data_IF_164209126655
#
_entry.id   IF_164209126655
#
_cell.length_a   1.000
_cell.length_b   1.000
_cell.length_c   1.000
_cell.angle_alpha   90.00
_cell.angle_beta   90.00
_cell.angle_gamma   90.00
#
_symmetry.space_group_name_H-M   'P 1'
#
loop_
_entity.id
_entity.type
_entity.pdbx_description
1 polymer ?
#
# COMPACT_ATOMS: atom_id res chain seq x y z
N UNK A 1 -49.57 46.07 -10.20
CA UNK A 1 -49.01 45.94 -9.04
C UNK A 1 -47.98 44.74 -8.60
N UNK A 2 -46.85 45.48 -8.62
CA UNK A 2 -45.75 44.06 -8.60
C UNK A 2 -44.45 44.33 -7.41
N UNK A 3 -44.92 43.71 -6.13
CA UNK A 3 -44.09 43.94 -5.06
C UNK A 3 -42.90 43.13 -5.53
N UNK A 4 -41.76 44.23 -5.32
CA UNK A 4 -40.51 44.12 -5.08
C UNK A 4 -40.11 43.90 -3.53
N UNK A 5 -39.56 42.14 -2.95
CA UNK A 5 -39.15 41.61 -1.93
C UNK A 5 -37.72 42.19 -2.14
N UNK A 6 -37.23 42.58 -0.84
CA UNK A 6 -35.98 43.06 -0.53
C UNK A 6 -35.19 42.14 -0.18
N UNK A 7 -34.11 41.72 -0.91
CA UNK A 7 -33.25 40.83 -0.25
C UNK A 7 -32.54 41.08 0.28
N UNK A 8 -32.25 41.86 1.65
CA UNK A 8 -31.13 42.61 2.25
C UNK A 8 -31.36 42.05 3.37
N UNK A 9 -31.82 40.96 4.24
CA UNK A 9 -31.53 40.90 5.19
C UNK A 9 -31.67 39.70 5.95
N UNK A 10 -30.82 38.72 5.20
CA UNK A 10 -30.36 37.33 5.28
C UNK A 10 -28.85 37.14 5.32
N UNK A 11 -28.14 38.45 5.04
CA UNK A 11 -26.47 38.38 5.14
C UNK A 11 -26.50 38.78 6.20
N UNK A 12 -27.00 39.76 7.12
CA UNK A 12 -26.36 40.19 8.38
C UNK A 12 -27.03 38.82 9.94
N UNK A 13 -27.35 37.76 9.73
CA UNK A 13 -27.61 36.86 10.93
C UNK A 13 -26.24 35.58 10.23
N UNK A 14 -25.62 35.79 9.41
CA UNK A 14 -24.65 34.23 9.41
C UNK A 14 -23.40 34.94 9.87
N UNK A 15 -23.26 36.38 9.90
CA UNK A 15 -21.59 36.89 10.16
C UNK A 15 -21.26 37.07 11.71
N UNK A 16 -22.22 36.90 12.44
CA UNK A 16 -22.62 36.64 14.06
C UNK A 16 -22.80 35.67 15.07
N UNK A 17 -22.06 34.25 14.00
CA UNK A 17 -21.94 32.94 14.66
C UNK A 17 -20.49 32.65 14.59
N UNK A 18 -19.71 32.90 13.71
CA UNK A 18 -17.99 32.65 13.26
C UNK A 18 -17.13 33.08 14.66
N UNK A 19 -17.65 33.93 15.36
CA UNK A 19 -16.64 35.03 16.28
C UNK A 19 -16.25 34.28 17.56
N UNK A 20 -17.44 33.21 18.08
CA UNK A 20 -17.38 32.89 19.51
C UNK A 20 -16.70 31.55 20.11
N UNK A 21 -16.08 30.61 18.97
CA UNK A 21 -15.42 29.27 19.06
C UNK A 21 -13.72 29.22 18.94
N UNK A 22 -13.44 30.56 19.42
CA UNK A 22 -11.65 30.14 19.28
C UNK A 22 -11.06 31.01 20.42
N UNK A 23 -11.59 30.40 21.56
CA UNK A 23 -10.50 30.93 22.72
C UNK A 23 -11.37 29.79 23.86
N UNK A 24 -10.63 28.73 24.04
CA UNK A 24 -9.92 28.05 25.11
C UNK A 24 -9.51 26.52 24.19
N UNK A 25 -7.80 26.73 24.63
CA UNK A 25 -7.48 25.32 25.46
C UNK A 25 -5.57 25.32 24.70
N UNK A 26 -4.90 26.55 26.03
CA UNK A 26 -3.57 26.52 25.83
C UNK A 26 -3.06 26.03 27.33
N UNK A 27 -2.96 24.63 27.65
CA UNK A 27 -2.74 24.34 28.94
C UNK A 27 -1.33 23.80 28.15
N UNK A 28 -0.65 24.38 28.85
CA UNK A 28 1.23 23.71 29.15
C UNK A 28 0.78 22.64 30.12
N UNK A 29 1.72 21.29 29.35
CA UNK A 29 2.62 20.37 29.72
C UNK A 29 3.84 20.55 29.85
N UNK A 30 4.33 21.07 31.06
CA UNK A 30 5.70 21.11 31.38
C UNK A 30 5.86 19.49 32.15
N UNK A 31 6.65 18.76 31.69
CA UNK A 31 6.98 17.35 32.05
C UNK A 31 8.72 17.52 31.71
N UNK A 32 8.88 17.03 33.32
CA UNK A 32 10.16 17.29 33.75
C UNK A 32 11.13 16.04 33.19
N UNK A 33 12.60 16.50 32.59
CA UNK A 33 13.27 15.52 32.46
C UNK A 33 14.18 15.10 33.58
N UNK A 34 14.67 14.21 33.92
CA UNK A 34 14.96 14.18 34.97
C UNK A 34 16.34 12.87 34.38
N UNK A 35 17.28 13.52 34.56
CA UNK A 35 18.99 12.92 33.99
C UNK A 35 19.53 12.37 35.14
N UNK A 36 19.31 11.13 34.93
CA UNK A 36 20.24 10.28 35.94
C UNK A 36 21.17 9.62 35.00
N UNK A 37 22.49 9.85 35.18
CA UNK A 37 24.01 9.23 35.06
C UNK A 37 24.35 7.96 36.09
N UNK A 38 24.74 7.12 35.05
CA UNK A 38 26.01 6.31 36.09
C UNK A 38 25.67 5.14 35.27
N UNK A 39 26.51 3.96 34.83
CA UNK A 39 28.20 4.21 34.98
C UNK A 39 28.93 2.99 34.12
N UNK A 40 29.92 3.60 33.81
CA UNK A 40 30.90 2.62 33.32
C UNK A 40 31.13 1.18 33.89
N UNK A 41 30.85 -0.03 32.70
CA UNK A 41 31.68 -0.90 33.07
C UNK A 41 32.33 -1.82 31.29
N UNK A 42 33.35 -1.23 31.36
CA UNK A 42 34.33 -1.90 30.42
C UNK A 42 34.54 -3.53 29.89
N UNK A 43 34.20 -4.46 29.19
CA UNK A 43 34.47 -5.65 29.36
C UNK A 43 35.28 -6.05 28.08
N UNK A 44 36.47 -5.88 27.94
CA UNK A 44 37.41 -6.39 26.82
C UNK A 44 36.95 -7.97 26.70
N UNK A 45 36.82 -8.12 25.50
CA UNK A 45 36.90 -10.11 25.19
C UNK A 45 37.53 -9.75 23.41
N UNK A 46 38.69 -10.03 23.53
CA UNK A 46 39.27 -10.52 22.25
C UNK A 46 39.06 -12.29 21.98
N UNK A 47 37.91 -12.32 20.83
CA UNK A 47 38.44 -13.51 20.12
C UNK A 47 38.58 -13.44 19.07
N UNK A 48 39.81 -13.37 17.63
CA UNK A 48 39.65 -13.82 16.52
C UNK A 48 39.38 -14.68 16.22
N UNK A 49 38.57 -15.40 15.51
CA UNK A 49 38.60 -16.50 14.47
C UNK A 49 38.53 -16.19 13.02
N UNK A 50 39.57 -16.04 12.40
CA UNK A 50 39.80 -16.35 10.81
C UNK A 50 38.84 -17.81 10.58
N UNK A 51 37.96 -17.43 9.89
CA UNK A 51 37.78 -18.60 9.15
C UNK A 51 37.21 -18.16 7.23
N UNK A 52 37.89 -18.49 6.62
CA UNK A 52 38.41 -18.30 5.15
C UNK A 52 36.92 -19.42 4.57
N UNK A 53 35.71 -19.33 4.12
CA UNK A 53 34.87 -20.25 3.03
C UNK A 53 35.34 -19.34 1.66
N UNK A 54 35.33 -20.45 0.61
CA UNK A 54 35.35 -20.16 -0.55
C UNK A 54 34.16 -19.68 -1.18
N UNK A 55 33.29 -19.27 -1.89
CA UNK A 55 32.79 -18.48 -2.87
C UNK A 55 32.69 -19.53 -3.96
N UNK A 56 31.50 -20.46 -3.27
CA UNK A 56 31.00 -21.15 -4.56
C UNK A 56 29.73 -20.71 -5.31
N UNK A 57 30.29 -19.78 -6.68
CA UNK A 57 28.97 -19.80 -7.91
C UNK A 57 28.42 -20.68 -8.22
N UNK A 58 27.19 -21.01 -7.54
CA UNK A 58 25.94 -21.25 -7.92
C UNK A 58 25.39 -20.47 -9.23
N UNK A 59 25.04 -20.82 -10.53
CA UNK A 59 24.29 -20.80 -11.53
C UNK A 59 23.84 -21.65 -11.79
N UNK A 60 22.28 -21.02 -11.09
CA UNK A 60 20.75 -21.92 -10.84
C UNK A 60 20.32 -21.03 -11.90
N UNK A 61 20.54 -21.24 -13.01
CA UNK A 61 19.63 -20.86 -14.35
C UNK A 61 18.45 -22.11 -14.18
N UNK A 62 16.82 -21.72 -13.35
CA UNK A 62 15.63 -22.45 -13.57
C UNK A 62 14.88 -21.30 -14.32
N UNK A 63 14.79 -22.38 -15.56
CA UNK A 63 13.49 -21.49 -16.65
C UNK A 63 12.30 -22.01 -16.16
N UNK A 64 11.95 -21.14 -15.37
CA UNK A 64 10.37 -21.62 -14.99
C UNK A 64 9.36 -21.04 -16.31
N UNK A 65 8.95 -22.68 -17.03
CA UNK A 65 7.86 -22.20 -18.07
C UNK A 65 6.70 -21.64 -17.26
N UNK A 66 6.58 -21.03 -17.90
CA UNK A 66 4.66 -19.59 -17.05
C UNK A 66 3.78 -21.00 -17.12
N UNK A 67 3.22 -21.92 -16.09
CA UNK A 67 2.17 -22.70 -16.34
C UNK A 67 0.52 -21.88 -16.76
N UNK A 68 -0.03 -23.04 -18.06
CA UNK A 68 -0.72 -22.32 -18.61
C UNK A 68 -1.77 -21.80 -17.33
N UNK A 69 -2.91 -20.69 -17.87
CA UNK A 69 -4.48 -20.37 -16.90
C UNK A 69 -5.02 -21.86 -16.53
N UNK A 70 -4.79 -21.89 -15.50
CA UNK A 70 -6.30 -22.66 -15.02
C UNK A 70 -7.58 -22.17 -15.95
N UNK A 71 -8.43 -23.55 -16.25
CA UNK A 71 -9.47 -22.96 -16.59
C UNK A 71 -10.41 -22.49 -15.65
N UNK A 72 -11.62 -22.10 -16.33
CA UNK A 72 -12.65 -20.93 -15.62
C UNK A 72 -13.40 -21.99 -14.85
N UNK A 73 -13.92 -23.03 -15.23
CA UNK A 73 -14.53 -24.57 -14.19
C UNK A 73 -14.17 -24.60 -13.23
N UNK A 74 -12.58 -24.53 -13.02
CA UNK A 74 -12.05 -25.02 -11.63
C UNK A 74 -12.03 -24.09 -10.67
N UNK A 75 -12.18 -23.26 -10.83
CA UNK A 75 -12.28 -21.77 -10.00
C UNK A 75 -14.05 -22.08 -9.35
N UNK A 76 -14.79 -21.86 -10.26
CA UNK A 76 -16.26 -22.31 -9.89
C UNK A 76 -16.92 -23.26 -8.91
N UNK A 77 -16.25 -24.24 -9.58
CA UNK A 77 -16.02 -25.52 -8.69
C UNK A 77 -15.59 -25.69 -7.30
N UNK A 78 -13.89 -24.67 -6.93
CA UNK A 78 -13.49 -24.61 -5.69
C UNK A 78 -14.25 -23.60 -4.90
N UNK A 79 -15.07 -22.72 -5.41
CA UNK A 79 -15.93 -21.86 -4.74
C UNK A 79 -17.15 -22.57 -4.00
N UNK A 80 -17.46 -23.38 -5.07
CA UNK A 80 -18.77 -24.32 -4.30
C UNK A 80 -18.17 -24.95 -3.15
N UNK A 81 -17.45 -25.87 -3.61
CA UNK A 81 -16.59 -26.33 -1.88
C UNK A 81 -16.65 -25.61 -0.81
N UNK A 82 -16.14 -24.32 -1.39
CA UNK A 82 -16.35 -23.43 0.30
C UNK A 82 -17.78 -23.48 0.81
N UNK A 83 -18.39 -22.91 -0.18
CA UNK A 83 -20.01 -23.15 0.41
C UNK A 83 -20.86 -24.08 1.03
N UNK A 84 -20.04 -25.34 1.06
CA UNK A 84 -20.02 -26.55 1.70
C UNK A 84 -19.48 -26.48 3.22
N UNK A 85 -18.67 -25.47 3.73
CA UNK A 85 -18.09 -25.15 5.38
C UNK A 85 -19.39 -25.13 5.86
N UNK A 86 -18.74 -25.92 7.56
CA UNK A 86 -20.13 -25.31 7.97
C UNK A 86 -20.35 -24.24 8.72
N UNK A 87 -19.14 -23.58 9.04
CA UNK A 87 -19.10 -22.18 9.43
C UNK A 87 -19.32 -20.81 8.38
N UNK A 88 -19.72 -19.76 8.68
CA UNK A 88 -19.32 -18.46 8.07
C UNK A 88 -18.08 -18.24 7.76
N UNK A 89 -17.50 -18.17 8.85
CA UNK A 89 -15.61 -17.88 8.52
C UNK A 89 -14.89 -18.41 8.42
N UNK A 90 -15.54 -20.20 8.28
CA UNK A 90 -14.44 -21.12 6.99
C UNK A 90 -14.68 -20.74 6.04
N UNK A 91 -16.18 -20.61 5.39
CA UNK A 91 -16.32 -20.31 4.08
C UNK A 91 -15.90 -19.14 3.48
N UNK A 92 -15.79 -17.97 4.12
CA UNK A 92 -15.10 -16.61 3.82
C UNK A 92 -13.59 -16.95 3.61
N UNK A 93 -12.65 -17.82 4.37
CA UNK A 93 -11.21 -17.79 4.52
C UNK A 93 -10.78 -18.94 3.36
N UNK A 94 -11.67 -20.11 2.91
CA UNK A 94 -11.79 -20.51 1.95
C UNK A 94 -11.89 -19.78 0.77
N UNK A 95 -13.01 -19.35 0.27
CA UNK A 95 -13.11 -18.27 -0.93
C UNK A 95 -12.03 -17.18 -0.97
N UNK A 96 -12.10 -16.80 0.01
CA UNK A 96 -10.69 -15.86 -0.22
C UNK A 96 -9.33 -16.18 -0.68
N UNK A 97 -8.93 -17.77 0.05
CA UNK A 97 -7.88 -18.72 -0.58
C UNK A 97 -8.03 -18.93 -1.75
N UNK A 98 -9.22 -19.23 -2.50
CA UNK A 98 -9.65 -19.75 -4.04
C UNK A 98 -9.14 -18.30 -4.72
N UNK A 99 -10.01 -17.10 -4.82
CA UNK A 99 -9.75 -15.86 -5.05
C UNK A 99 -8.54 -15.42 -5.18
N UNK A 100 -7.78 -15.41 -4.10
CA UNK A 100 -6.07 -14.84 -3.77
C UNK A 100 -5.27 -15.99 -4.89
N UNK A 101 -5.10 -16.93 -4.96
CA UNK A 101 -4.74 -18.23 -5.60
C UNK A 101 -4.97 -17.77 -7.09
N UNK A 102 -6.60 -17.68 -7.40
CA UNK A 102 -6.87 -17.68 -8.99
C UNK A 102 -6.04 -16.02 -9.55
N UNK A 103 -5.87 -15.18 -8.57
CA UNK A 103 -5.32 -13.58 -8.71
C UNK A 103 -3.49 -13.98 -8.96
N UNK A 104 -3.17 -14.95 -8.13
CA UNK A 104 -1.56 -15.01 -8.02
C UNK A 104 -1.56 -15.83 -9.37
N UNK A 105 -2.01 -16.69 -9.55
CA UNK A 105 -1.91 -17.54 -11.39
C UNK A 105 -1.70 -16.75 -12.43
N UNK A 106 -2.67 -15.00 -12.42
CA UNK A 106 -2.40 -13.94 -13.90
C UNK A 106 -1.54 -13.21 -12.85
N UNK A 107 -0.98 -13.19 -11.91
CA UNK A 107 -0.02 -11.95 -11.79
C UNK A 107 2.08 -12.58 -11.87
N UNK A 108 2.22 -11.10 -12.53
CA UNK A 108 3.72 -11.14 -12.27
C UNK A 108 3.98 -10.95 -10.55
N UNK A 109 4.80 -11.78 -10.39
CA UNK A 109 5.67 -11.86 -8.75
C UNK A 109 6.67 -11.42 -8.82
N UNK A 110 6.77 -10.32 -7.74
CA UNK A 110 8.38 -9.66 -7.88
C UNK A 110 8.53 -9.78 -6.21
N UNK A 111 9.37 -10.36 -5.17
CA UNK A 111 9.75 -10.48 -4.32
C UNK A 111 10.72 -8.62 -4.04
N UNK A 112 10.32 -8.48 -2.69
CA UNK A 112 11.24 -7.43 -2.02
C UNK A 112 11.29 -7.48 -0.30
N UNK A 113 12.41 -7.42 -0.40
CA UNK A 113 12.91 -8.10 1.45
C UNK A 113 11.97 -9.43 1.78
N UNK A 114 10.73 -9.82 2.62
CA UNK A 114 10.14 -10.87 3.41
C UNK A 114 8.89 -10.99 2.27
N UNK A 115 8.70 -9.83 1.41
CA UNK A 115 7.54 -9.36 0.49
C UNK A 115 7.19 -10.23 -0.52
N UNK A 116 6.35 -10.90 -0.62
CA UNK A 116 5.92 -11.06 -2.67
C UNK A 116 5.38 -9.98 -2.70
N UNK A 117 4.94 -9.56 -3.82
CA UNK A 117 4.04 -8.89 -4.59
C UNK A 117 3.32 -9.39 -5.46
N UNK A 118 2.04 -9.40 -5.77
CA UNK A 118 1.55 -9.89 -7.31
C UNK A 118 1.06 -9.31 -7.50
N UNK A 119 1.13 -8.63 -9.06
CA UNK A 119 0.54 -7.54 -10.01
C UNK A 119 0.18 -7.96 -11.18
N UNK A 120 -1.26 -7.96 -11.37
CA UNK A 120 -1.81 -8.83 -13.25
C UNK A 120 -1.54 -7.85 -13.88
N UNK A 121 -1.11 -6.41 -14.06
CA UNK A 121 -1.61 -5.35 -14.60
C UNK A 121 -3.03 -4.47 -14.40
N UNK A 122 -3.29 -3.45 -15.01
CA UNK A 122 -3.93 -2.52 -14.56
C UNK A 122 -4.23 -2.10 -16.27
N UNK A 123 -5.78 -1.76 -16.53
CA UNK A 123 -5.92 -0.79 -17.24
C UNK A 123 -6.28 0.62 -16.75
N UNK A 124 -5.57 1.78 -17.91
CA UNK A 124 -5.97 3.38 -17.20
C UNK A 124 -7.51 3.51 -17.84
N UNK A 125 -8.39 3.83 -17.26
CA UNK A 125 -9.62 4.74 -17.59
C UNK A 125 -8.91 6.15 -17.70
N UNK A 126 -9.71 6.75 -18.85
CA UNK A 126 -10.03 7.84 -18.71
C UNK A 126 -11.45 8.65 -18.44
N UNK A 127 -11.43 9.43 -17.77
CA UNK A 127 -12.71 10.10 -16.97
C UNK A 127 -12.38 11.84 -16.91
N UNK A 128 -13.61 12.25 -17.90
CA UNK A 128 -13.36 13.36 -17.68
C UNK A 128 -12.20 14.82 -18.32
N UNK A 129 -11.47 13.77 -18.78
CA UNK A 129 -10.17 13.91 -19.59
C UNK A 129 -8.97 13.76 -18.65
N UNK A 130 -9.30 12.84 -17.35
CA UNK A 130 -8.01 12.59 -16.44
C UNK A 130 -8.09 11.14 -16.36
N UNK A 131 -6.82 10.64 -16.27
CA UNK A 131 -6.21 9.37 -16.10
C UNK A 131 -6.38 9.37 -14.94
N UNK A 132 -7.16 7.75 -14.77
CA UNK A 132 -7.14 7.25 -13.21
C UNK A 132 -6.71 5.69 -13.55
N UNK A 133 -5.68 4.87 -12.62
CA UNK A 133 -5.73 3.52 -12.67
C UNK A 133 -6.00 3.20 -11.08
N UNK A 134 -6.12 1.93 -11.76
CA UNK A 134 -6.18 0.78 -9.95
C UNK A 134 -5.69 0.07 -10.36
N UNK A 135 -4.09 0.09 -9.26
CA UNK A 135 -3.49 -1.18 -9.13
C UNK A 135 -4.17 -1.98 -7.81
N UNK A 136 -4.26 -3.10 -8.09
CA UNK A 136 -5.02 -4.28 -7.43
C UNK A 136 -3.47 -4.88 -6.89
N UNK A 137 -3.18 -5.24 -5.55
CA UNK A 137 -2.02 -6.23 -5.21
C UNK A 137 -2.86 -7.15 -4.29
N UNK A 138 -1.84 -8.40 -4.49
CA UNK A 138 -2.45 -9.02 -3.91
C UNK A 138 -0.50 -9.09 -3.17
N UNK A 139 -0.23 -9.10 -1.64
CA UNK A 139 0.74 -9.68 -0.75
C UNK A 139 1.06 -10.13 -0.17
N UNK A 140 2.14 -11.08 0.27
CA UNK A 140 2.11 -12.47 0.75
C UNK A 140 3.82 -12.24 1.71
N UNK A 141 3.67 -12.53 3.06
CA UNK A 141 4.76 -12.98 3.51
C UNK A 141 5.36 -13.77 3.89
N UNK A 142 6.42 -14.12 3.03
CA UNK A 142 7.15 -15.29 2.67
C UNK A 142 8.38 -15.76 3.88
N UNK A 143 8.50 -14.42 4.77
CA UNK A 143 9.31 -14.73 5.90
C UNK A 143 8.84 -15.50 6.51
N UNK A 144 9.63 -16.24 7.71
CA UNK A 144 9.26 -17.59 8.61
C UNK A 144 9.44 -16.85 9.98
N UNK A 145 9.49 -15.90 10.57
CA UNK A 145 9.24 -15.24 11.88
C UNK A 145 8.93 -13.99 12.42
N UNK A 146 8.18 -12.91 11.17
CA UNK A 146 8.25 -12.08 11.59
C UNK A 146 6.77 -11.33 11.04
N UNK A 147 6.27 -10.61 12.06
CA UNK A 147 5.04 -9.91 11.23
C UNK A 147 5.88 -8.50 10.62
N UNK A 148 5.18 -8.49 9.27
CA UNK A 148 5.04 -7.71 8.42
C UNK A 148 4.34 -6.46 8.37
N UNK A 149 4.86 -5.03 8.14
CA UNK A 149 3.60 -3.63 8.05
C UNK A 149 4.21 -2.95 7.32
N UNK A 150 3.39 -3.20 6.14
CA UNK A 150 3.07 -1.99 5.09
C UNK A 150 2.47 -0.70 5.92
N UNK A 151 3.41 0.52 5.06
CA UNK A 151 2.47 1.80 5.70
C UNK A 151 2.29 2.49 4.43
N UNK A 152 1.00 3.33 4.65
CA UNK A 152 0.52 4.53 3.61
C UNK A 152 -0.46 5.22 4.25
N UNK A 153 -0.32 5.96 5.29
CA UNK A 153 -0.53 6.89 6.23
C UNK A 153 -1.80 7.51 5.66
N UNK A 154 -0.92 8.51 4.49
CA UNK A 154 -1.55 9.71 3.62
C UNK A 154 -0.33 9.88 2.65
N UNK A 155 -0.84 10.75 1.60
CA UNK A 155 0.18 10.98 0.16
C UNK A 155 1.46 11.34 0.29
N UNK A 156 1.63 12.21 1.58
CA UNK A 156 2.56 12.73 2.04
C UNK A 156 3.66 11.98 2.80
N UNK A 157 3.27 10.51 2.91
CA UNK A 157 3.19 10.02 4.29
C UNK A 157 3.21 8.37 3.71
N UNK A 158 3.54 7.88 2.59
CA UNK A 158 3.24 6.48 2.24
C UNK A 158 4.55 6.15 1.52
N UNK A 159 5.03 4.62 1.95
CA UNK A 159 6.08 4.23 1.66
C UNK A 159 6.13 3.30 -0.34
N UNK A 160 4.88 3.94 -0.81
CA UNK A 160 4.46 3.70 -1.93
C UNK A 160 4.44 4.78 -2.69
N UNK A 161 4.61 4.86 -4.11
CA UNK A 161 4.54 5.98 -5.25
C UNK A 161 4.55 5.22 -6.14
N UNK A 162 3.99 5.81 -7.71
CA UNK A 162 4.29 5.51 -9.33
C UNK A 162 5.43 6.44 -9.58
N UNK A 163 5.95 5.74 -10.40
CA UNK A 163 6.99 6.12 -11.73
C UNK A 163 6.83 6.37 -13.11
N UNK A 164 7.25 7.11 -13.58
CA UNK A 164 7.61 6.80 -15.07
C UNK A 164 8.87 7.09 -15.46
N UNK A 165 10.10 7.07 -14.42
CA UNK A 165 11.54 7.29 -14.55
C UNK A 165 11.90 8.65 -14.62
N UNK A 166 10.88 9.93 -14.64
CA UNK A 166 11.06 11.33 -15.02
C UNK A 166 10.02 11.54 -14.00
N UNK A 167 8.80 11.33 -13.67
CA UNK A 167 7.98 12.26 -12.43
C UNK A 167 7.50 10.91 -11.63
N UNK A 168 7.10 11.44 -10.47
CA UNK A 168 6.72 10.57 -9.12
C UNK A 168 5.48 10.94 -8.63
N UNK A 169 4.24 9.87 -9.04
CA UNK A 169 3.03 10.36 -9.11
C UNK A 169 2.81 9.67 -7.57
N UNK A 170 1.85 11.04 -6.28
CA UNK A 170 1.33 10.15 -5.52
C UNK A 170 -0.09 9.18 -5.59
N UNK A 171 -0.71 8.65 -4.80
CA UNK A 171 -1.91 8.00 -4.91
C UNK A 171 -2.73 8.68 -4.58
N UNK A 172 -4.10 8.53 -5.61
CA UNK A 172 -5.52 9.45 -4.99
C UNK A 172 -5.98 9.07 -3.68
N UNK A 173 -6.24 7.70 -3.77
CA UNK A 173 -6.72 6.79 -2.92
C UNK A 173 -6.06 5.74 -2.39
N UNK A 174 -6.45 4.87 -1.41
CA UNK A 174 -5.92 4.06 -1.30
C UNK A 174 -6.95 2.94 0.01
N UNK A 175 -6.72 1.76 0.26
CA UNK A 175 -7.34 0.81 1.60
C UNK A 175 -6.62 0.30 2.12
N UNK A 176 -5.51 0.67 2.73
CA UNK A 176 -4.90 0.37 4.10
C UNK A 176 -6.30 0.84 4.85
N UNK A 177 -6.39 -0.08 5.79
CA UNK A 177 -7.07 -0.15 7.48
C UNK A 177 -5.92 0.68 7.94
N UNK A 178 -6.65 2.37 8.75
CA UNK A 178 -5.72 3.09 9.52
C UNK A 178 -4.72 3.22 8.76
N UNK A 179 -4.22 3.65 7.64
CA UNK A 179 -2.77 3.22 7.07
C UNK A 179 -1.87 2.85 6.99
N UNK A 180 -2.20 1.02 7.36
CA UNK A 180 -1.25 -0.07 7.75
C UNK A 180 -1.82 -0.95 7.08
N UNK A 181 -1.39 -2.19 6.88
CA UNK A 181 -1.32 -3.77 6.53
C UNK A 181 -0.40 -4.49 7.70
N UNK A 182 -1.04 -5.33 8.00
CA UNK A 182 -0.13 -6.29 8.94
C UNK A 182 -0.17 -7.76 8.09
N UNK A 183 0.96 -8.38 8.10
CA UNK A 183 0.82 -9.45 7.57
C UNK A 183 1.73 -10.79 8.66
N UNK A 184 1.27 -11.40 8.91
CA UNK A 184 1.95 -12.89 9.37
C UNK A 184 2.31 -13.54 9.00
N UNK A 185 3.52 -14.29 9.57
CA UNK A 185 4.26 -15.23 8.42
C UNK A 185 3.24 -15.49 7.87
N UNK A 186 3.31 -16.12 6.24
CA UNK A 186 2.62 -16.91 5.48
C UNK A 186 1.30 -16.42 5.51
N UNK A 187 1.03 -15.16 5.75
CA UNK A 187 -0.22 -14.88 5.87
C UNK A 187 -0.39 -13.68 3.94
N UNK A 188 -1.65 -13.80 3.40
CA UNK A 188 -1.43 -13.31 2.49
C UNK A 188 -2.82 -11.96 3.01
N UNK A 189 -2.56 -10.64 2.06
CA UNK A 189 -3.91 -9.56 2.05
C UNK A 189 -3.70 -9.09 0.70
N UNK A 190 -5.06 -8.52 0.22
CA UNK A 190 -4.90 -7.78 -1.25
C UNK A 190 -5.48 -6.12 -0.81
N UNK A 191 -4.76 -5.52 -1.27
CA UNK A 191 -4.81 -3.76 -1.37
C UNK A 191 -4.95 -3.19 -3.07
N UNK A 192 -5.47 -1.88 -2.82
CA UNK A 192 -5.46 -1.47 -3.75
C UNK A 192 -5.16 0.19 -4.01
N UNK A 193 -4.23 0.68 -4.95
CA UNK A 193 -4.21 2.29 -4.52
C UNK A 193 -4.89 2.45 -5.99
N UNK A 194 -5.09 3.96 -6.09
CA UNK A 194 -5.76 4.52 -7.49
C UNK A 194 -4.87 5.98 -7.23
N UNK A 195 -4.17 5.86 -8.60
CA UNK A 195 -3.37 6.92 -9.01
C UNK A 195 -4.81 8.04 -10.20
N UNK A 196 -4.78 9.28 -9.87
CA UNK A 196 -5.35 10.40 -10.73
C UNK A 196 -4.76 11.29 -10.65
N UNK A 197 -6.41 12.27 -10.29
CA UNK A 197 -6.12 13.74 -10.49
C UNK A 197 -5.76 13.97 -8.63
N UNK A 198 -4.68 14.55 -8.88
CA UNK A 198 -4.36 15.32 -7.27
C UNK A 198 -5.64 15.81 -6.70
N UNK A 199 -5.65 15.05 -5.08
CA UNK A 199 -7.03 15.18 -4.24
C UNK A 199 -6.16 15.87 -3.09
N UNK A 200 -6.30 17.17 -2.27
CA UNK A 200 -5.98 17.25 -1.57
C UNK A 200 -4.98 18.16 -1.11
N UNK A 201 -4.32 18.33 0.06
CA UNK A 201 -3.59 19.48 0.34
C UNK A 201 -2.19 19.25 -0.56
N UNK A 202 -1.57 19.85 -1.06
CA UNK A 202 -0.15 19.94 -1.33
C UNK A 202 0.04 19.89 -2.93
N UNK A 203 1.09 19.86 -3.47
CA UNK A 203 1.48 19.80 -4.58
C UNK A 203 1.45 18.81 -5.33
N UNK A 204 1.14 17.65 -5.39
CA UNK A 204 1.10 16.48 -5.62
C UNK A 204 1.28 16.88 -7.28
N UNK A 205 1.79 15.85 -8.59
CA UNK A 205 1.61 15.76 -10.00
C UNK A 205 0.12 15.03 -10.30
N UNK A 206 -0.59 15.15 -10.93
CA UNK A 206 -1.88 14.96 -11.47
C UNK A 206 -1.33 13.39 -12.18
N UNK A 207 -1.72 12.17 -12.69
CA UNK A 207 -1.27 11.23 -12.73
C UNK A 207 -1.97 11.00 -14.44
N UNK A 208 -0.48 11.20 -15.03
CA UNK A 208 -0.85 10.78 -16.69
C UNK A 208 -0.33 9.93 -16.88
N UNK A 209 -0.96 9.01 -17.92
CA UNK A 209 -0.64 8.20 -18.51
C UNK A 209 0.00 8.44 -19.95
N UNK A 210 1.13 7.58 -20.71
CA UNK A 210 2.00 7.90 -21.64
C UNK A 210 2.53 6.68 -22.05
N UNK A 211 1.71 5.67 -23.38
CA UNK A 211 1.72 4.66 -23.39
C UNK A 211 3.17 4.16 -24.06
N UNK A 212 4.12 5.07 -23.77
CA UNK A 212 5.76 5.49 -24.16
C UNK A 212 6.22 4.65 -23.46
N UNK A 213 5.87 5.46 -22.54
CA UNK A 213 6.67 5.36 -21.23
C UNK A 213 6.59 3.92 -20.21
N UNK A 214 7.38 3.65 -19.62
CA UNK A 214 7.41 2.45 -18.46
C UNK A 214 7.19 3.07 -16.84
N UNK A 215 6.19 2.50 -16.53
CA UNK A 215 5.79 2.77 -14.87
C UNK A 215 6.13 1.70 -13.97
N UNK A 216 6.73 2.09 -12.85
CA UNK A 216 6.69 1.15 -11.35
C UNK A 216 6.50 1.57 -10.27
N UNK A 217 5.94 0.70 -9.87
CA UNK A 217 5.77 1.10 -8.15
C UNK A 217 6.55 0.37 -7.39
N UNK A 218 7.30 2.35 -6.75
CA UNK A 218 8.33 2.20 -5.67
C UNK A 218 7.78 1.67 -4.30
N UNK A 219 8.35 1.05 -3.79
CA UNK A 219 8.65 0.32 -2.37
C UNK A 219 10.03 0.82 -1.66
N UNK A 220 9.51 1.19 -0.70
CA UNK A 220 9.90 2.54 0.46
C UNK A 220 9.81 1.76 2.06
N UNK A 221 9.73 0.45 1.83
CA UNK A 221 9.75 0.22 3.63
C UNK A 221 10.92 -0.38 3.88
N UNK A 222 10.67 0.20 5.74
CA UNK A 222 11.74 -0.06 6.62
C UNK A 222 12.38 -1.57 6.48
N UNK A 223 11.65 -2.75 5.94
CA UNK A 223 12.21 -4.01 5.86
C UNK A 223 12.20 -4.31 4.21
N UNK A 224 12.77 -3.48 3.68
CA UNK A 224 12.77 -3.44 2.09
C UNK A 224 12.42 -2.44 1.29
N UNK A 225 13.43 -2.12 -0.19
CA UNK A 225 12.95 -1.13 -0.65
C UNK A 225 13.40 -1.72 -2.11
N UNK A 226 12.57 -1.15 -3.47
CA UNK A 226 12.48 -2.21 -4.47
C UNK A 226 11.40 -1.10 -5.73
N UNK A 227 11.61 -1.70 -6.49
CA UNK A 227 10.56 -1.74 -7.77
C UNK A 227 10.04 -2.60 -8.31
N UNK A 228 8.58 -2.64 -8.61
CA UNK A 228 7.72 -3.42 -9.02
C UNK A 228 7.42 -2.85 -10.46
N UNK A 229 7.41 -3.45 -11.63
CA UNK A 229 7.03 -3.42 -12.94
C UNK A 229 5.43 -3.18 -13.19
N UNK A 230 4.98 -1.83 -13.41
CA UNK A 230 3.73 -1.91 -13.90
C UNK A 230 2.98 -2.24 -15.01
N UNK A 231 2.40 -2.94 -15.83
CA UNK A 231 2.54 -3.45 -16.94
C UNK A 231 0.90 -2.45 -16.90
N UNK A 232 0.65 -1.23 -17.36
CA UNK A 232 -0.26 -0.47 -17.65
C UNK A 232 -0.98 -0.13 -18.87
N UNK A 233 -2.39 -0.43 -19.74
CA UNK A 233 -2.86 -0.82 -20.81
C UNK A 233 -3.63 0.47 -21.10
#
# INVERSE_FOLDING_TARGET
MKQKLTHNNTLKLVALVITASLILSVTLSTSVFAEEKKDKKETKSKTETKSKTEMKKAESTTNVKPAAPAPVDSMQQNLDQCKAKKNQREQFECEKAVKDAAFKAKATKTTIGPISFYYPGATVENSGGKDIVNLKFVVENTGSKDNITLYCTGPAVCNYDVSDGTTTFKYAANDFTSGQIVLKPGASKSFTMTFGPAIGYGSYVDFKFDPTKQYTLNVKEPWGSGKIPLNLK
#
